data_IF_839690805204
#
_entry.id   IF_839690805204
#
_cell.length_a   1.000
_cell.length_b   1.000
_cell.length_c   1.000
_cell.angle_alpha   90.00
_cell.angle_beta   90.00
_cell.angle_gamma   90.00
#
_symmetry.space_group_name_H-M   'P 1'
#
loop_
_entity.id
_entity.type
_entity.pdbx_description
1 polymer ?
#
# COMPACT_ATOMS: atom_id res chain seq x y z
N UNK A 1 -69.39 -16.96 -16.27
CA UNK A 1 -68.94 -17.28 -14.75
C UNK A 1 -68.69 -16.44 -13.73
N UNK A 2 -69.12 -16.79 -12.96
CA UNK A 2 -68.65 -16.39 -11.83
C UNK A 2 -67.87 -17.40 -11.33
N UNK A 3 -66.40 -17.64 -10.63
CA UNK A 3 -66.46 -16.30 -9.29
C UNK A 3 -65.23 -16.02 -8.39
N UNK A 4 -64.41 -15.66 -7.52
CA UNK A 4 -65.37 -15.20 -6.07
C UNK A 4 -64.45 -14.10 -5.55
N UNK A 5 -65.16 -13.18 -4.75
CA UNK A 5 -64.59 -12.29 -3.92
C UNK A 5 -64.58 -13.29 -2.28
N UNK A 6 -63.53 -13.01 -1.26
CA UNK A 6 -64.42 -11.73 -0.15
C UNK A 6 -62.94 -10.97 0.32
N UNK A 7 -64.04 -9.85 0.90
CA UNK A 7 -63.77 -9.19 1.92
C UNK A 7 -63.06 -8.25 2.85
N UNK A 8 -62.41 -7.38 3.20
CA UNK A 8 -62.63 -6.84 4.33
C UNK A 8 -63.29 -6.59 5.15
N UNK A 9 -62.58 -5.28 5.78
CA UNK A 9 -63.17 -4.26 7.38
C UNK A 9 -62.53 -4.72 8.22
N UNK A 10 -62.08 -3.53 8.80
CA UNK A 10 -62.23 -2.98 10.28
C UNK A 10 -61.06 -1.65 10.67
N UNK A 11 -61.69 -0.47 10.40
CA UNK A 11 -62.75 0.21 11.44
C UNK A 11 -62.81 -0.31 12.93
N UNK A 12 -62.37 0.84 13.88
CA UNK A 12 -62.79 1.46 14.88
C UNK A 12 -61.83 1.93 16.31
N UNK A 13 -61.43 3.15 16.38
CA UNK A 13 -62.18 4.14 17.00
C UNK A 13 -62.04 3.60 18.67
N UNK A 14 -61.87 4.57 19.20
CA UNK A 14 -62.52 5.08 20.45
C UNK A 14 -61.87 6.06 21.30
N UNK A 15 -62.48 7.45 21.84
CA UNK A 15 -62.31 8.83 22.78
C UNK A 15 -62.99 8.49 23.99
N UNK A 16 -62.89 9.24 24.97
CA UNK A 16 -62.90 9.33 26.32
C UNK A 16 -62.00 8.94 27.40
N UNK A 17 -61.47 9.84 28.39
CA UNK A 17 -62.12 10.57 28.95
C UNK A 17 -60.84 11.70 29.99
N UNK A 18 -61.49 12.95 30.08
CA UNK A 18 -61.05 13.59 31.18
C UNK A 18 -60.58 13.31 32.61
N UNK A 19 -59.65 13.66 33.32
CA UNK A 19 -59.55 14.20 34.70
C UNK A 19 -58.11 15.08 34.74
N UNK A 20 -58.68 16.50 35.40
CA UNK A 20 -58.38 17.13 35.64
C UNK A 20 -57.76 17.35 37.14
N UNK A 21 -56.10 17.35 37.64
CA UNK A 21 -55.62 17.59 38.74
C UNK A 21 -54.38 18.74 38.58
N UNK A 22 -54.53 19.94 39.13
CA UNK A 22 -53.58 20.94 40.25
C UNK A 22 -52.39 20.13 40.81
N UNK A 23 -51.49 20.35 40.39
CA UNK A 23 -50.08 20.45 41.24
C UNK A 23 -49.05 20.99 40.92
N UNK A 24 -48.54 22.40 41.38
CA UNK A 24 -47.40 23.13 40.95
C UNK A 24 -46.27 22.59 42.24
N UNK A 25 -45.49 22.56 41.10
CA UNK A 25 -43.48 22.66 41.47
C UNK A 25 -43.09 23.49 41.14
N UNK A 26 -41.74 23.74 41.57
CA UNK A 26 -41.55 25.29 41.79
C UNK A 26 -40.15 24.95 40.68
N UNK A 27 -39.69 25.63 40.14
CA UNK A 27 -38.48 25.21 39.73
C UNK A 27 -37.49 26.18 40.34
N UNK A 28 -36.35 24.80 40.60
CA UNK A 28 -35.25 25.23 41.39
C UNK A 28 -34.43 25.73 40.24
N UNK A 29 -34.57 27.35 40.86
CA UNK A 29 -32.84 27.83 40.15
C UNK A 29 -31.85 27.76 40.34
N UNK A 30 -30.90 26.60 39.97
CA UNK A 30 -29.22 26.86 40.56
C UNK A 30 -28.93 27.94 39.37
N UNK A 31 -27.93 28.98 41.29
CA UNK A 31 -27.14 29.47 40.87
C UNK A 31 -25.70 29.32 39.77
N UNK A 32 -25.59 30.87 38.99
CA UNK A 32 -24.36 30.79 37.97
C UNK A 32 -23.43 31.27 39.15
N UNK A 33 -22.58 30.31 39.38
CA UNK A 33 -21.25 30.60 40.14
C UNK A 33 -20.24 31.25 39.32
N UNK A 34 -20.42 32.44 38.82
CA UNK A 34 -19.12 32.70 37.83
C UNK A 34 -17.97 32.62 39.02
N UNK A 35 -16.79 31.87 39.17
CA UNK A 35 -15.60 32.33 39.88
C UNK A 35 -14.46 32.66 38.24
N UNK A 36 -13.94 34.03 38.64
CA UNK A 36 -13.19 34.62 37.99
C UNK A 36 -12.18 33.83 38.62
N UNK A 37 -11.39 32.75 38.26
CA UNK A 37 -9.84 32.22 38.72
C UNK A 37 -8.88 33.39 37.54
N UNK A 38 -7.79 33.45 38.44
CA UNK A 38 -6.74 34.19 37.37
C UNK A 38 -6.00 33.65 36.53
N UNK A 39 -5.42 34.54 35.14
CA UNK A 39 -4.84 34.60 34.31
C UNK A 39 -3.71 33.96 34.77
N UNK A 40 -3.34 32.95 34.81
CA UNK A 40 -1.33 32.24 34.88
C UNK A 40 -1.04 32.54 33.46
N UNK A 41 -0.01 32.78 33.52
CA UNK A 41 0.70 32.75 32.25
C UNK A 41 1.06 31.44 31.74
N UNK A 42 0.73 31.20 30.35
CA UNK A 42 0.72 30.37 29.73
C UNK A 42 1.98 29.31 29.05
N UNK A 43 1.71 28.44 29.85
CA UNK A 43 2.56 27.10 29.60
C UNK A 43 2.03 26.07 28.26
N UNK A 44 1.73 26.77 27.29
CA UNK A 44 1.47 26.27 26.00
C UNK A 44 2.35 25.18 25.69
N UNK A 45 3.04 24.32 26.98
CA UNK A 45 3.44 23.01 26.86
C UNK A 45 2.35 22.09 26.18
N UNK A 46 2.24 21.94 24.92
CA UNK A 46 1.50 20.86 23.85
C UNK A 46 1.36 19.53 24.95
N UNK A 47 0.13 19.06 24.44
CA UNK A 47 -0.12 18.05 25.08
C UNK A 47 0.11 17.15 24.29
N UNK A 48 1.43 16.65 24.04
CA UNK A 48 1.73 15.58 23.02
C UNK A 48 1.15 13.84 23.57
N UNK A 49 -0.05 14.27 22.61
CA UNK A 49 -0.75 12.98 22.83
C UNK A 49 0.03 11.70 22.62
N UNK A 50 0.49 10.69 23.26
CA UNK A 50 1.34 9.43 22.56
C UNK A 50 0.76 8.59 21.43
N UNK A 51 1.61 9.09 20.36
CA UNK A 51 0.98 8.24 18.98
C UNK A 51 0.80 6.60 19.11
N UNK A 52 -0.65 6.23 18.99
CA UNK A 52 -1.02 4.94 19.38
C UNK A 52 0.52 3.70 18.97
N UNK A 53 0.65 3.16 19.48
CA UNK A 53 2.02 2.25 19.31
C UNK A 53 1.36 0.93 18.49
N UNK A 54 1.66 0.78 17.11
CA UNK A 54 1.34 -0.10 16.31
C UNK A 54 1.77 -1.57 17.20
N UNK A 55 0.91 -2.60 17.11
CA UNK A 55 1.32 -4.04 17.90
C UNK A 55 2.56 -4.91 17.34
N UNK A 56 3.46 -4.43 16.57
CA UNK A 56 4.53 -4.98 16.19
C UNK A 56 5.58 -4.02 15.44
N UNK A 57 6.78 -4.68 14.92
CA UNK A 57 7.62 -3.74 14.57
C UNK A 57 7.61 -4.13 13.18
N UNK A 58 7.91 -2.90 12.32
CA UNK A 58 7.99 -3.40 11.22
C UNK A 58 10.07 -3.81 10.70
N UNK A 59 10.04 -5.09 10.20
CA UNK A 59 10.96 -5.38 9.50
C UNK A 59 11.01 -4.85 8.12
N UNK A 60 11.30 -3.84 7.34
CA UNK A 60 11.49 -3.41 6.39
C UNK A 60 12.81 -3.52 5.92
N UNK A 61 12.43 -4.54 4.25
CA UNK A 61 13.42 -4.91 3.48
C UNK A 61 13.24 -3.84 2.23
N UNK A 62 14.13 -2.91 2.15
CA UNK A 62 14.33 -1.96 0.58
C UNK A 62 15.57 -3.29 -0.36
N UNK A 63 14.34 -3.58 -1.24
CA UNK A 63 15.29 -4.49 -2.34
C UNK A 63 15.37 -3.88 -3.59
N UNK A 64 16.49 -3.78 -4.39
CA UNK A 64 16.25 -3.70 -5.71
C UNK A 64 17.72 -3.25 -5.97
N UNK A 65 17.83 -1.75 -6.99
CA UNK A 65 18.88 -1.31 -7.89
C UNK A 65 19.45 0.03 -7.03
N UNK A 66 19.82 0.63 -8.02
CA UNK A 66 20.55 1.92 -7.27
C UNK A 66 19.38 3.10 -7.11
N UNK A 67 18.22 3.06 -7.46
CA UNK A 67 17.40 3.60 -6.71
C UNK A 67 16.86 3.54 -5.80
N UNK A 68 16.62 1.71 -5.05
CA UNK A 68 16.87 1.62 -3.45
C UNK A 68 18.30 2.31 -2.42
N UNK A 69 19.26 1.88 -3.41
CA UNK A 69 20.70 2.81 -2.75
C UNK A 69 19.88 3.87 -2.58
N UNK A 70 19.88 4.70 -3.16
CA UNK A 70 19.41 6.19 -2.86
C UNK A 70 20.77 6.85 -3.95
N UNK A 71 20.81 6.26 -4.84
CA UNK A 71 22.04 6.81 -5.65
C UNK A 71 21.23 8.50 -6.48
N UNK A 72 22.02 9.44 -7.09
CA UNK A 72 21.93 10.63 -6.88
C UNK A 72 21.07 11.23 -5.87
N UNK A 73 20.86 10.87 -4.65
CA UNK A 73 20.25 11.55 -3.70
C UNK A 73 22.06 12.09 -3.02
N UNK A 74 21.65 13.33 -2.43
CA UNK A 74 21.97 14.22 -1.45
C UNK A 74 22.72 13.88 -0.85
N UNK A 75 22.18 12.76 0.21
CA UNK A 75 22.17 12.37 1.89
C UNK A 75 22.58 10.95 1.34
N UNK A 76 22.84 10.05 0.43
CA UNK A 76 22.36 8.91 0.12
C UNK A 76 21.78 7.69 0.74
N UNK A 77 20.45 8.13 1.23
CA UNK A 77 19.42 7.62 1.84
C UNK A 77 18.61 7.27 0.58
N UNK A 78 18.25 7.74 -0.71
CA UNK A 78 17.06 8.02 -1.38
C UNK A 78 15.70 8.33 -0.69
N UNK A 79 14.87 7.22 -1.10
CA UNK A 79 13.42 7.72 -0.46
C UNK A 79 13.48 6.88 1.08
N UNK A 80 14.33 6.01 1.46
CA UNK A 80 14.46 5.22 2.88
C UNK A 80 14.12 5.69 3.84
N UNK A 81 14.81 6.83 4.06
CA UNK A 81 14.55 8.01 5.28
C UNK A 81 13.03 8.54 5.25
N UNK A 82 12.91 9.17 4.13
CA UNK A 82 11.35 9.73 3.85
C UNK A 82 10.64 8.53 4.48
N UNK A 83 10.53 7.27 4.46
CA UNK A 83 9.50 6.38 4.30
C UNK A 83 9.42 5.65 5.82
N UNK A 84 11.07 5.88 6.33
CA UNK A 84 11.16 5.52 7.79
C UNK A 84 10.22 6.55 8.93
N UNK A 85 10.86 7.58 8.41
CA UNK A 85 9.88 8.68 9.64
C UNK A 85 9.27 8.39 9.20
N UNK A 86 7.85 8.41 7.62
CA UNK A 86 6.42 8.48 7.76
C UNK A 86 5.91 6.92 8.31
N UNK A 87 6.84 5.83 9.14
CA UNK A 87 6.27 5.01 9.46
C UNK A 87 6.48 4.98 11.36
N UNK A 88 7.54 5.81 11.22
CA UNK A 88 7.65 5.90 12.93
C UNK A 88 6.85 7.32 13.05
N UNK A 89 6.35 8.17 12.71
CA UNK A 89 5.34 9.03 12.63
C UNK A 89 3.63 8.31 12.78
N UNK A 90 3.38 7.55 12.10
CA UNK A 90 2.28 6.75 11.97
C UNK A 90 2.34 5.71 13.35
N UNK A 91 3.21 5.56 14.45
CA UNK A 91 3.11 4.84 15.11
C UNK A 91 4.28 3.56 15.20
N UNK A 92 4.31 3.20 14.13
CA UNK A 92 5.11 1.80 14.03
C UNK A 92 6.91 1.97 14.56
N UNK A 93 6.91 0.83 14.95
CA UNK A 93 8.67 0.50 15.33
C UNK A 93 9.10 0.13 13.87
N UNK A 94 10.49 0.77 13.65
CA UNK A 94 10.37 0.00 12.35
C UNK A 94 12.17 -0.28 12.17
N UNK A 95 12.54 -1.28 11.69
CA UNK A 95 13.56 -1.52 11.67
C UNK A 95 13.78 -1.92 10.32
N UNK A 96 14.89 -1.00 9.52
CA UNK A 96 15.00 -1.49 8.15
C UNK A 96 16.16 -2.27 8.53
N UNK A 97 16.33 -3.47 7.00
CA UNK A 97 16.14 -5.05 7.23
C UNK A 97 17.57 -4.62 5.48
N UNK A 98 18.74 -6.11 5.72
CA UNK A 98 19.62 -6.04 4.65
C UNK A 98 20.87 -6.30 4.88
N UNK A 99 21.57 -6.79 3.73
CA UNK A 99 22.58 -6.86 3.82
C UNK A 99 23.92 -6.03 2.84
N UNK A 100 23.56 -4.94 2.98
CA UNK A 100 24.05 -3.65 2.53
C UNK A 100 23.78 -2.32 3.74
N UNK A 101 24.30 -1.36 3.74
CA UNK A 101 24.33 -0.04 4.63
C UNK A 101 24.75 1.45 3.84
N UNK A 102 24.09 2.24 3.60
CA UNK A 102 24.57 3.27 3.28
C UNK A 102 23.39 4.49 3.17
N UNK A 103 24.38 5.68 3.41
CA UNK A 103 23.50 6.69 3.39
C UNK A 103 23.23 7.36 5.22
N UNK A 104 23.51 8.85 5.10
CA UNK A 104 23.32 8.92 6.75
C UNK A 104 22.19 8.71 7.53
N UNK A 105 21.21 8.42 7.09
CA UNK A 105 20.03 7.80 8.01
C UNK A 105 20.49 7.20 9.20
N UNK A 106 19.60 7.06 10.21
CA UNK A 106 19.77 5.60 10.99
C UNK A 106 18.70 4.57 10.71
N UNK A 107 19.72 3.56 11.68
CA UNK A 107 18.90 2.53 10.25
C UNK A 107 18.70 2.15 9.04
N UNK A 108 19.90 2.58 8.51
CA UNK A 108 19.89 2.55 6.76
C UNK A 108 20.11 0.98 6.23
N UNK A 109 20.22 0.00 6.62
CA UNK A 109 20.17 -1.31 6.13
C UNK A 109 19.49 -1.28 5.07
N UNK A 110 19.94 -2.00 3.92
CA UNK A 110 19.22 -2.31 2.45
C UNK A 110 19.68 -3.46 1.79
N UNK A 111 18.99 -3.60 0.64
CA UNK A 111 19.68 -4.68 -0.25
C UNK A 111 19.46 -3.94 -1.57
N UNK A 112 20.08 -2.63 -1.62
CA UNK A 112 20.40 -2.07 -2.74
C UNK A 112 21.56 -2.36 -3.72
N UNK A 113 21.25 -3.09 -5.36
CA UNK A 113 22.47 -3.21 -5.98
C UNK A 113 22.67 -2.68 -6.88
N UNK A 114 23.63 -1.59 -6.99
CA UNK A 114 23.78 -0.79 -8.36
C UNK A 114 23.82 -1.56 -9.71
N UNK A 115 23.14 -1.03 -10.68
CA UNK A 115 22.99 -1.90 -12.19
C UNK A 115 22.71 -3.58 -11.92
N UNK A 116 21.73 -4.00 -10.90
CA UNK A 116 21.51 -4.97 -10.82
C UNK A 116 20.25 -5.38 -11.46
N UNK A 117 20.21 -6.38 -12.32
CA UNK A 117 18.93 -6.67 -13.28
C UNK A 117 17.85 -7.44 -12.35
N UNK A 118 16.37 -7.74 -12.57
CA UNK A 118 15.54 -8.58 -11.69
C UNK A 118 16.41 -10.18 -11.00
N UNK A 119 17.45 -11.07 -12.20
CA UNK A 119 17.97 -11.94 -11.58
C UNK A 119 19.22 -12.05 -10.85
N UNK A 120 19.44 -11.12 -11.03
CA UNK A 120 20.80 -10.54 -9.92
C UNK A 120 20.00 -10.23 -8.51
N UNK A 121 19.33 -9.44 -8.51
CA UNK A 121 18.58 -9.05 -7.26
C UNK A 121 17.44 -10.49 -6.44
N UNK A 122 17.34 -11.44 -7.40
CA UNK A 122 16.15 -12.57 -6.74
C UNK A 122 18.33 -13.23 -5.97
N UNK A 123 19.08 -13.34 -6.48
CA UNK A 123 20.64 -14.10 -6.36
C UNK A 123 20.60 -13.71 -5.05
N UNK A 124 20.38 -12.13 -4.75
CA UNK A 124 21.08 -11.16 -3.85
C UNK A 124 19.98 -11.57 -2.37
N UNK A 125 18.82 -12.02 -2.84
CA UNK A 125 17.66 -12.04 -1.51
C UNK A 125 17.72 -12.91 -1.06
N UNK A 126 18.39 -13.98 -2.06
CA UNK A 126 18.36 -15.31 -1.05
C UNK A 126 19.11 -15.11 0.40
N UNK A 127 20.23 -14.34 0.13
CA UNK A 127 21.03 -13.94 1.64
C UNK A 127 20.47 -13.08 2.37
N UNK A 128 19.39 -12.42 2.22
CA UNK A 128 18.73 -11.61 2.81
C UNK A 128 16.89 -12.53 4.01
N UNK A 129 16.76 -13.89 3.21
CA UNK A 129 15.74 -14.86 3.52
C UNK A 129 16.06 -14.99 5.05
N UNK A 130 17.17 -15.22 5.60
CA UNK A 130 17.20 -15.55 6.97
C UNK A 130 17.34 -14.60 8.09
N UNK A 131 17.08 -12.87 7.48
CA UNK A 131 17.01 -12.15 8.47
C UNK A 131 15.15 -11.70 8.44
N UNK A 132 14.32 -12.54 7.90
CA UNK A 132 13.07 -12.68 7.94
C UNK A 132 12.10 -11.49 8.06
N UNK A 133 12.19 -10.67 7.14
CA UNK A 133 11.16 -8.90 7.20
C UNK A 133 10.02 -9.37 6.48
N UNK A 134 9.15 -8.73 7.63
CA UNK A 134 7.83 -8.79 7.12
C UNK A 134 7.23 -7.82 6.38
N UNK A 135 7.81 -7.09 5.70
CA UNK A 135 7.39 -6.06 4.39
C UNK A 135 8.82 -5.64 3.94
N UNK A 136 8.07 -6.36 2.43
CA UNK A 136 9.28 -5.96 1.28
C UNK A 136 8.82 -5.19 0.84
N UNK A 137 9.93 -4.17 0.17
CA UNK A 137 9.40 -3.30 -0.77
C UNK A 137 10.59 -3.59 -2.18
N UNK A 138 10.30 -3.86 -3.13
CA UNK A 138 10.66 -3.99 -4.44
C UNK A 138 10.44 -3.35 -5.47
N UNK A 139 11.82 -2.73 -6.02
CA UNK A 139 11.73 -1.86 -6.84
C UNK A 139 13.55 -2.55 -7.99
N UNK A 140 12.93 -2.89 -8.99
CA UNK A 140 14.01 -3.71 -10.05
C UNK A 140 13.50 -4.03 -10.87
N UNK A 141 14.48 -3.93 -12.13
CA UNK A 141 13.81 -3.77 -13.52
C UNK A 141 14.10 -3.10 -13.89
N UNK A 142 14.29 -1.88 -14.11
CA UNK A 142 14.94 -0.52 -14.46
C UNK A 142 16.32 -1.17 -15.29
N UNK A 143 17.41 -1.66 -15.12
CA UNK A 143 18.47 -2.68 -15.47
C UNK A 143 18.17 -3.36 -16.90
N UNK A 144 16.93 -3.61 -16.60
CA UNK A 144 16.54 -5.25 -17.90
C UNK A 144 15.59 -4.19 -19.02
N UNK A 145 15.21 -3.03 -18.82
CA UNK A 145 14.81 -1.38 -19.59
C UNK A 145 15.88 -1.15 -20.55
N UNK A 146 16.65 -0.36 -19.61
CA UNK A 146 17.76 0.49 -19.61
C UNK A 146 18.88 -0.37 -20.72
N UNK A 147 18.90 -1.97 -20.46
CA UNK A 147 20.07 -2.67 -21.36
C UNK A 147 19.29 -3.79 -22.18
N UNK A 148 18.00 -3.67 -22.29
CA UNK A 148 17.44 -4.52 -23.13
C UNK A 148 17.33 -5.72 -22.90
N UNK A 149 17.51 -6.00 -21.47
CA UNK A 149 17.99 -7.54 -21.10
C UNK A 149 15.93 -8.36 -20.42
N UNK A 150 15.74 -9.42 -21.72
CA UNK A 150 14.71 -10.10 -21.47
C UNK A 150 13.43 -9.48 -20.89
N UNK A 151 13.46 -8.16 -21.27
CA UNK A 151 12.02 -7.49 -20.89
C UNK A 151 10.47 -8.36 -21.31
N UNK A 152 10.39 -9.02 -21.63
CA UNK A 152 9.23 -10.01 -22.40
C UNK A 152 8.80 -10.65 -21.37
N UNK A 153 10.35 -11.20 -20.46
CA UNK A 153 9.60 -12.03 -19.79
C UNK A 153 10.14 -11.37 -17.82
N UNK A 154 10.38 -9.66 -18.14
CA UNK A 154 10.54 -9.18 -16.54
C UNK A 154 9.37 -9.73 -16.05
N UNK A 155 8.25 -9.67 -16.25
CA UNK A 155 7.05 -9.97 -15.27
C UNK A 155 7.93 -12.06 -14.90
N UNK A 156 7.79 -12.17 -15.69
CA UNK A 156 8.04 -13.97 -15.18
C UNK A 156 8.96 -14.12 -14.26
N UNK A 157 9.92 -13.34 -14.52
CA UNK A 157 11.71 -13.63 -13.31
C UNK A 157 10.81 -12.70 -11.88
N UNK A 158 9.98 -11.69 -11.67
CA UNK A 158 9.84 -11.02 -10.82
C UNK A 158 8.68 -11.69 -10.09
N UNK A 159 7.87 -12.88 -10.76
CA UNK A 159 6.93 -13.60 -10.41
C UNK A 159 7.28 -14.48 -9.61
N UNK A 160 8.77 -15.11 -10.12
CA UNK A 160 9.31 -16.88 -9.72
C UNK A 160 10.06 -16.02 -8.53
N UNK A 161 10.63 -14.53 -8.37
CA UNK A 161 11.22 -13.98 -7.19
C UNK A 161 10.41 -13.75 -5.94
N UNK A 162 8.84 -13.38 -6.25
CA UNK A 162 8.15 -13.16 -5.36
C UNK A 162 7.49 -14.30 -4.69
N UNK A 163 7.10 -15.56 -5.81
CA UNK A 163 7.03 -16.79 -5.37
C UNK A 163 7.97 -17.30 -4.41
N UNK A 164 9.18 -17.37 -4.76
CA UNK A 164 10.63 -17.73 -3.99
C UNK A 164 10.09 -16.80 -2.38
N UNK A 165 10.37 -15.50 -2.19
CA UNK A 165 9.78 -14.86 -1.11
C UNK A 165 9.02 -15.30 0.07
N UNK A 166 7.88 -15.26 -0.23
CA UNK A 166 6.80 -15.76 0.19
C UNK A 166 6.64 -17.15 0.50
N UNK A 167 7.33 -18.31 -0.47
CA UNK A 167 7.76 -19.48 0.02
C UNK A 167 8.35 -19.72 1.28
N UNK A 168 9.52 -18.85 1.42
CA UNK A 168 10.69 -18.65 2.19
C UNK A 168 10.67 -17.48 3.66
N UNK A 169 9.44 -16.84 3.47
CA UNK A 169 8.98 -15.78 4.88
C UNK A 169 7.79 -15.77 4.94
N UNK A 170 7.31 -16.95 5.76
CA UNK A 170 5.61 -16.99 6.10
C UNK A 170 5.28 -16.20 6.81
N UNK A 171 4.54 -15.19 6.42
CA UNK A 171 3.76 -13.51 7.14
C UNK A 171 4.30 -13.07 5.69
N UNK A 172 5.31 -12.91 5.11
CA UNK A 172 5.42 -11.29 5.07
C UNK A 172 4.37 -11.03 3.67
N UNK A 173 4.85 -9.29 4.13
CA UNK A 173 3.61 -8.77 3.33
C UNK A 173 4.85 -8.12 1.65
N UNK A 174 4.43 -7.98 0.52
CA UNK A 174 5.27 -7.59 -0.36
C UNK A 174 4.59 -6.79 -0.98
N UNK A 175 5.34 -4.87 -0.98
CA UNK A 175 5.11 -4.04 -1.82
C UNK A 175 5.79 -3.76 -3.00
N UNK A 176 5.42 -4.14 -4.68
CA UNK A 176 5.80 -4.43 -5.64
C UNK A 176 5.42 -3.02 -6.16
N UNK A 177 6.61 -2.19 -6.63
CA UNK A 177 6.59 -0.95 -7.08
C UNK A 177 6.46 -1.32 -8.89
N UNK A 178 5.92 -0.57 -9.41
CA UNK A 178 6.14 -0.69 -10.69
C UNK A 178 7.23 0.89 -10.98
N UNK A 179 8.25 0.13 -12.04
CA UNK A 179 9.34 0.87 -12.32
C UNK A 179 9.18 2.69 -12.80
N UNK A 180 10.10 3.55 -12.28
CA UNK A 180 10.11 4.95 -12.50
C UNK A 180 10.22 5.22 -14.00
N UNK A 181 9.41 6.31 -14.27
CA UNK A 181 9.92 6.82 -15.51
C UNK A 181 11.41 6.34 -16.26
N UNK A 182 11.69 6.71 -17.35
CA UNK A 182 12.96 6.47 -17.93
C UNK A 182 13.06 7.33 -19.40
N UNK A 183 14.12 8.27 -19.51
CA UNK A 183 14.31 9.03 -20.60
C UNK A 183 14.99 8.15 -21.63
N UNK A 184 15.41 7.12 -21.77
CA UNK A 184 16.30 6.32 -22.44
C UNK A 184 15.42 5.40 -23.18
N UNK A 185 14.27 4.67 -22.27
CA UNK A 185 13.50 3.26 -22.45
C UNK A 185 12.78 3.56 -21.74
N UNK A 186 11.24 4.52 -22.04
CA UNK A 186 10.69 4.81 -21.67
C UNK A 186 9.14 3.78 -22.09
N UNK A 187 9.74 3.07 -23.13
CA UNK A 187 8.29 2.10 -23.63
C UNK A 187 8.52 0.84 -23.32
N UNK A 188 9.93 0.73 -23.11
CA UNK A 188 10.22 -0.79 -22.42
C UNK A 188 10.09 -1.04 -20.72
N UNK A 189 10.08 0.74 -19.99
CA UNK A 189 9.77 0.76 -19.05
C UNK A 189 7.89 -0.03 -18.66
N UNK A 190 7.69 0.88 -19.79
CA UNK A 190 5.89 0.68 -19.18
C UNK A 190 5.65 -0.87 -20.18
N UNK A 191 6.45 -1.34 -20.86
CA UNK A 191 5.58 -2.80 -21.09
C UNK A 191 6.15 -3.36 -19.73
N UNK A 192 7.33 -3.42 -18.87
CA UNK A 192 7.44 -3.85 -17.79
C UNK A 192 6.43 -3.95 -16.91
N UNK A 193 6.26 -2.24 -16.66
CA UNK A 193 4.97 -1.61 -15.79
C UNK A 193 3.34 -2.66 -15.99
N UNK A 194 3.47 -2.91 -17.20
CA UNK A 194 2.24 -3.79 -17.41
C UNK A 194 2.17 -5.02 -17.05
N UNK A 195 3.35 -5.91 -16.95
CA UNK A 195 3.76 -6.71 -16.32
C UNK A 195 3.37 -7.13 -14.73
N UNK A 196 3.93 -5.79 -14.12
CA UNK A 196 4.02 -5.89 -12.87
C UNK A 196 2.33 -5.57 -12.00
N UNK A 197 1.90 -4.86 -12.98
CA UNK A 197 0.21 -4.89 -12.66
C UNK A 197 0.08 -5.93 -12.55
N UNK A 198 -0.10 -6.50 -13.67
CA UNK A 198 -0.85 -7.96 -14.10
C UNK A 198 -0.60 -9.15 -13.36
N UNK A 199 0.99 -8.77 -12.54
CA UNK A 199 1.35 -9.94 -11.61
C UNK A 199 0.52 -9.56 -10.00
N UNK A 200 0.75 -8.47 -9.92
CA UNK A 200 0.08 -7.61 -8.83
C UNK A 200 -1.35 -8.50 -8.45
N UNK A 201 -1.88 -7.53 -9.85
CA UNK A 201 -3.75 -7.50 -9.94
C UNK A 201 -4.30 -9.26 -9.89
N UNK A 202 -3.28 -10.38 -10.49
CA UNK A 202 -3.60 -11.82 -10.07
C UNK A 202 -2.62 -12.39 -8.80
N UNK A 203 -1.97 -11.71 -8.27
CA UNK A 203 -1.52 -12.33 -7.01
C UNK A 203 -2.77 -12.05 -5.87
N UNK A 204 -3.07 -10.70 -6.07
CA UNK A 204 -4.24 -10.33 -4.97
C UNK A 204 -5.89 -10.60 -5.28
N UNK A 205 -5.82 -11.44 -6.69
CA UNK A 205 -6.99 -12.40 -6.70
C UNK A 205 -7.09 -13.45 -5.79
N UNK A 206 -5.45 -14.42 -5.95
CA UNK A 206 -5.51 -15.38 -4.83
C UNK A 206 -5.57 -15.20 -3.89
N UNK A 207 -5.65 -13.61 -2.71
CA UNK A 207 -5.43 -13.63 -1.55
C UNK A 207 -4.03 -13.12 -0.98
N UNK A 208 -3.02 -13.59 -1.79
CA UNK A 208 -1.70 -13.20 -1.48
C UNK A 208 -1.40 -11.77 -1.19
N UNK A 209 -0.77 -11.63 0.26
CA UNK A 209 -0.38 -9.97 0.78
C UNK A 209 0.81 -9.60 -0.02
N UNK A 210 0.38 -9.44 -1.36
CA UNK A 210 0.76 -8.43 -2.03
C UNK A 210 -0.23 -6.92 -2.15
N UNK A 211 0.77 -5.49 -2.36
CA UNK A 211 0.06 -4.50 -2.69
C UNK A 211 0.86 -3.85 -3.79
N UNK A 212 0.44 -2.96 -4.87
CA UNK A 212 0.92 -2.24 -6.20
C UNK A 212 1.56 -0.90 -5.18
N UNK A 213 2.69 -0.51 -5.46
CA UNK A 213 2.87 0.67 -5.66
C UNK A 213 3.32 1.69 -6.61
N UNK A 214 2.41 2.72 -7.26
CA UNK A 214 2.50 3.41 -8.54
C UNK A 214 3.42 4.49 -8.73
N UNK A 215 4.19 3.68 -8.73
CA UNK A 215 5.03 4.95 -9.06
C UNK A 215 5.42 6.09 -10.36
N UNK A 216 5.37 4.79 -11.36
CA UNK A 216 5.20 5.80 -13.32
C UNK A 216 4.09 6.93 -13.07
N UNK A 217 3.34 6.58 -12.26
CA UNK A 217 1.99 7.45 -12.59
C UNK A 217 2.37 9.42 -11.56
N UNK A 218 2.99 9.10 -10.51
CA UNK A 218 3.55 9.98 -9.65
C UNK A 218 4.83 10.72 -9.66
N UNK A 219 6.04 9.53 -10.35
CA UNK A 219 7.31 10.80 -10.08
C UNK A 219 7.27 10.68 -12.00
N UNK A 220 7.86 12.01 -12.07
CA UNK A 220 7.96 12.28 -13.84
C UNK A 220 9.62 12.37 -14.17
N UNK A 221 9.80 12.88 -14.99
CA UNK A 221 10.97 13.14 -16.29
C UNK A 221 11.57 13.95 -15.28
N UNK A 222 11.26 15.10 -15.24
CA UNK A 222 12.00 16.22 -14.49
C UNK A 222 12.23 16.23 -13.03
N UNK A 223 12.10 15.32 -12.41
CA UNK A 223 12.12 14.90 -10.86
C UNK A 223 13.72 13.78 -11.03
N UNK A 224 14.22 13.74 -12.33
CA UNK A 224 15.06 12.66 -12.25
C UNK A 224 16.87 13.33 -12.52
N UNK A 225 17.69 13.09 -12.35
CA UNK A 225 19.09 13.90 -12.68
C UNK A 225 19.43 13.18 -14.06
N UNK A 226 19.32 12.07 -13.97
CA UNK A 226 20.42 12.02 -15.43
C UNK A 226 19.38 10.82 -16.07
N UNK A 227 17.75 11.57 -15.90
CA UNK A 227 16.44 10.53 -17.05
C UNK A 227 16.85 8.82 -16.36
N UNK A 228 17.44 8.75 -15.14
CA UNK A 228 17.02 7.43 -14.26
C UNK A 228 16.69 7.36 -12.86
N UNK A 229 17.90 8.33 -12.22
CA UNK A 229 17.49 8.06 -11.20
C UNK A 229 17.13 9.53 -9.97
N UNK A 230 16.34 9.51 -9.14
CA UNK A 230 15.31 10.76 -8.53
C UNK A 230 16.59 11.64 -8.34
N UNK A 231 15.86 12.71 -8.39
CA UNK A 231 16.40 13.83 -7.32
C UNK A 231 16.19 13.37 -5.79
N UNK A 232 16.34 14.56 -5.14
CA UNK A 232 15.87 14.57 -3.36
C UNK A 232 14.46 14.67 -3.76
N UNK A 233 13.95 15.58 -4.63
CA UNK A 233 12.35 15.54 -4.39
C UNK A 233 11.60 14.62 -5.10
N UNK A 234 12.12 13.98 -6.02
CA UNK A 234 11.47 12.17 -6.38
C UNK A 234 11.31 11.30 -5.55
N UNK A 235 12.70 11.75 -5.17
CA UNK A 235 12.80 9.98 -3.72
C UNK A 235 12.18 10.20 -2.58
N UNK A 236 11.32 11.74 -1.82
CA UNK A 236 10.78 12.04 -1.67
C UNK A 236 9.39 11.80 -1.63
N UNK A 237 8.99 12.32 -3.32
CA UNK A 237 8.00 12.04 -3.46
C UNK A 237 7.25 10.11 -3.51
N UNK A 238 8.57 9.32 -3.98
CA UNK A 238 8.92 7.93 -4.17
C UNK A 238 8.15 6.93 -2.56
N UNK A 239 8.54 7.57 -1.25
CA UNK A 239 8.08 7.40 0.09
C UNK A 239 7.13 7.33 0.38
N UNK A 240 6.26 8.80 -0.32
CA UNK A 240 4.87 8.91 -0.40
C UNK A 240 4.16 7.79 -0.79
N UNK A 241 4.24 7.12 -1.89
CA UNK A 241 3.82 6.14 -2.92
C UNK A 241 4.10 4.82 -2.35
N UNK A 242 5.06 4.11 -1.06
CA UNK A 242 5.37 3.41 -0.98
C UNK A 242 4.60 3.39 0.39
N UNK A 243 4.45 4.87 0.92
CA UNK A 243 3.44 5.10 2.16
C UNK A 243 1.88 4.44 2.01
N UNK A 244 1.00 5.38 0.79
CA UNK A 244 0.24 4.76 0.69
C UNK A 244 -0.13 3.33 0.68
N UNK A 245 0.89 2.58 -0.54
CA UNK A 245 0.40 1.03 -0.61
C UNK A 245 0.56 0.29 0.97
N UNK A 246 1.73 0.41 2.05
CA UNK A 246 1.02 0.14 3.35
C UNK A 246 0.46 0.37 4.17
N UNK A 247 -0.19 1.78 3.73
CA UNK A 247 -1.79 1.92 4.61
C UNK A 247 -2.53 1.11 4.13
N UNK A 248 -2.67 1.07 2.73
CA UNK A 248 -3.61 0.05 2.42
C UNK A 248 -3.33 -1.25 2.74
N UNK A 249 -1.97 -1.81 2.94
CA UNK A 249 -1.76 -3.19 3.37
C UNK A 249 -2.05 -3.26 4.22
N UNK A 250 -1.72 -2.31 5.71
CA UNK A 250 -2.63 -1.74 7.12
C UNK A 250 -3.98 -2.11 6.87
N UNK A 251 -4.62 -1.80 6.32
CA UNK A 251 -6.23 -1.18 6.02
C UNK A 251 -6.90 -2.63 6.14
N UNK A 252 -6.12 -3.49 5.17
CA UNK A 252 -6.31 -4.70 4.75
C UNK A 252 -5.78 -6.11 5.65
N UNK A 253 -5.49 -5.57 6.31
CA UNK A 253 -5.16 -6.55 7.78
C UNK A 253 -3.91 -7.37 7.19
N UNK A 254 -3.44 -7.12 5.83
CA UNK A 254 -2.02 -8.05 5.09
C UNK A 254 -0.85 -7.99 6.34
N UNK A 255 -0.47 -6.55 6.57
CA UNK A 255 0.72 -6.64 8.11
C UNK A 255 0.85 -7.97 9.09
N UNK A 256 1.77 -8.20 9.10
CA UNK A 256 1.53 -9.40 10.15
C UNK A 256 2.92 -9.45 11.26
N UNK A 257 3.07 -9.69 12.12
CA UNK A 257 4.47 -10.10 13.00
C UNK A 257 5.29 -10.87 12.48
N UNK A 258 6.52 -10.31 12.25
CA UNK A 258 7.59 -10.97 11.73
C UNK A 258 8.28 -11.91 12.82
N UNK A 259 8.42 -13.08 11.84
CA UNK A 259 9.43 -14.43 13.08
C UNK A 259 10.04 -14.18 13.47
N UNK A 260 10.24 -14.06 14.77
CA UNK A 260 11.62 -13.86 16.05
C UNK A 260 12.83 -14.43 15.21
N UNK A 261 13.63 -13.29 15.08
CA UNK A 261 15.35 -14.22 14.55
C UNK A 261 16.02 -13.68 15.30
N UNK A 262 17.08 -14.43 15.42
CA UNK A 262 18.19 -14.31 16.75
C UNK A 262 18.88 -12.92 16.51
N UNK A 263 18.73 -12.25 15.62
CA UNK A 263 18.93 -10.28 15.73
C UNK A 263 18.03 -9.65 16.84
N UNK A 264 16.78 -10.15 17.08
CA UNK A 264 15.85 -9.25 18.05
C UNK A 264 15.34 -8.01 17.19
N UNK A 265 14.30 -7.13 17.90
CA UNK A 265 14.05 -6.43 17.61
C UNK A 265 14.49 -4.78 18.42
N UNK A 266 15.79 -5.00 18.36
CA UNK A 266 16.72 -4.17 19.51
C UNK A 266 16.46 -2.45 18.68
N UNK A 267 16.72 -2.42 17.62
CA UNK A 267 17.00 -1.65 15.88
C UNK A 267 16.00 -1.05 16.13
N UNK A 268 14.61 -1.69 16.15
CA UNK A 268 13.29 -0.95 16.03
C UNK A 268 13.04 -0.14 17.43
N UNK A 269 13.73 -0.48 18.35
CA UNK A 269 12.96 0.33 19.79
C UNK A 269 13.91 1.44 20.12
N UNK A 270 14.93 1.78 19.25
CA UNK A 270 16.17 2.72 19.96
C UNK A 270 15.33 4.58 19.81
N UNK A 271 14.67 4.53 20.90
CA UNK A 271 14.18 5.87 21.38
C UNK A 271 15.34 6.84 21.08
N UNK A 272 16.67 7.03 21.44
CA UNK A 272 17.79 8.15 21.24
C UNK A 272 17.86 8.12 19.94
N UNK A 273 17.14 8.34 18.43
CA UNK A 273 17.40 8.34 17.47
C UNK A 273 16.34 9.58 17.14
N UNK A 274 16.90 10.30 15.81
CA UNK A 274 15.81 11.44 15.56
C UNK A 274 14.91 11.45 15.15
N UNK A 275 14.61 10.10 14.46
CA UNK A 275 13.44 9.47 14.03
C UNK A 275 12.82 8.68 15.07
N UNK A 276 12.99 8.80 16.16
CA UNK A 276 12.05 8.64 17.68
C UNK A 276 10.31 8.25 16.69
N UNK A 277 9.92 6.83 17.36
CA UNK A 277 8.43 6.67 16.57
C UNK A 277 7.33 7.88 17.65
N UNK A 278 7.89 8.21 18.76
CA UNK A 278 7.37 9.15 19.87
C UNK A 278 8.39 10.83 19.64
N UNK A 279 8.64 10.80 18.57
CA UNK A 279 9.37 12.14 18.47
C UNK A 279 8.70 12.99 17.87
N UNK A 280 7.99 13.92 18.16
CA UNK A 280 6.86 15.09 17.96
C UNK A 280 7.39 16.01 16.47
N UNK A 281 8.85 16.10 16.27
CA UNK A 281 9.20 16.60 15.29
C UNK A 281 9.37 15.91 13.79
N UNK A 282 9.02 14.75 13.75
CA UNK A 282 8.58 13.89 12.72
C UNK A 282 7.77 14.72 11.69
N UNK A 283 8.07 14.65 10.21
CA UNK A 283 6.72 15.56 9.39
C UNK A 283 5.93 14.17 9.26
N UNK A 284 4.84 15.08 8.93
CA UNK A 284 3.57 13.92 8.20
C UNK A 284 3.92 14.49 6.69
N UNK A 285 3.59 13.42 6.06
CA UNK A 285 3.30 13.78 4.54
C UNK A 285 2.53 12.92 4.00
N UNK A 286 1.68 13.44 3.56
CA UNK A 286 0.06 12.91 3.06
C UNK A 286 0.49 12.07 2.08
N UNK A 287 -0.21 10.79 1.80
CA UNK A 287 -0.27 9.50 0.51
C UNK A 287 -0.95 10.09 0.13
N UNK A 288 -0.24 9.78 -1.40
CA UNK A 288 -1.33 10.00 -2.44
C UNK A 288 -2.39 8.90 -2.95
N UNK A 289 -3.53 8.96 -3.11
CA UNK A 289 -4.50 7.97 -2.85
C UNK A 289 -4.07 7.29 -4.41
N UNK A 290 -3.71 5.91 -4.46
CA UNK A 290 -2.87 5.62 -5.52
C UNK A 290 -3.81 5.15 -6.50
N UNK A 291 -3.87 5.31 -7.89
CA UNK A 291 -4.94 4.51 -9.05
C UNK A 291 -5.33 3.85 -8.70
N UNK A 292 -6.97 3.39 -9.11
CA UNK A 292 -7.34 2.42 -8.89
C UNK A 292 -6.94 1.70 -9.96
N UNK A 293 -6.51 -0.10 -9.44
CA UNK A 293 -6.89 -1.13 -10.61
C UNK A 293 -8.01 -0.98 -10.96
N UNK A 294 -8.01 -0.22 -12.26
CA UNK A 294 -8.89 -0.30 -13.07
C UNK A 294 -8.95 -1.65 -13.94
N UNK A 295 -9.17 -2.94 -13.46
CA UNK A 295 -9.24 -4.27 -13.89
C UNK A 295 -8.58 -4.24 -15.05
N UNK A 296 -7.03 -4.03 -14.75
CA UNK A 296 -6.50 -4.09 -16.26
C UNK A 296 -7.18 -4.48 -17.64
N UNK A 297 -7.15 -3.12 -18.62
CA UNK A 297 -7.54 -3.15 -19.83
C UNK A 297 -7.65 -4.48 -20.35
N UNK A 298 -8.91 -4.71 -20.37
CA UNK A 298 -8.96 -6.30 -21.30
C UNK A 298 -8.56 -6.24 -22.52
N UNK A 299 -7.46 -6.79 -22.81
CA UNK A 299 -7.02 -6.92 -24.00
C UNK A 299 -7.44 -8.08 -24.08
N UNK A 300 -9.03 -7.77 -24.95
CA UNK A 300 -9.54 -8.64 -25.92
C UNK A 300 -8.59 -9.22 -27.04
N UNK A 301 -7.96 -10.14 -27.06
CA UNK A 301 -7.41 -10.86 -28.10
C UNK A 301 -8.85 -11.00 -28.64
N UNK A 302 -8.79 -10.56 -30.17
CA UNK A 302 -10.09 -11.39 -31.22
C UNK A 302 -9.55 -13.02 -31.56
N UNK A 303 -10.20 -13.55 -30.86
CA UNK A 303 -10.07 -14.96 -31.06
C UNK A 303 -10.91 -15.01 -32.12
N UNK A 304 -10.10 -14.85 -33.59
CA UNK A 304 -10.82 -15.16 -34.56
C UNK A 304 -10.65 -17.33 -34.70
N UNK A 305 -11.31 -17.74 -35.23
CA UNK A 305 -11.80 -19.23 -35.48
C UNK A 305 -12.09 -20.20 -34.02
N UNK A 306 -13.38 -20.23 -33.95
CA UNK A 306 -13.87 -21.39 -34.11
C UNK A 306 -15.46 -21.47 -34.70
N UNK A 307 -15.38 -22.29 -35.18
CA UNK A 307 -16.65 -23.23 -35.77
C UNK A 307 -18.16 -22.92 -35.58
N UNK A 308 -18.75 -22.60 -37.08
CA UNK A 308 -19.79 -22.74 -36.90
C UNK A 308 -20.86 -24.35 -37.35
N UNK A 309 -21.15 -24.62 -36.16
CA UNK A 309 -22.27 -25.93 -36.76
C UNK A 309 -23.61 -25.24 -35.73
N UNK A 310 -24.48 -24.89 -36.46
CA UNK A 310 -25.93 -25.10 -35.77
C UNK A 310 -26.94 -25.84 -37.24
N UNK A 311 -27.51 -27.30 -36.51
CA UNK A 311 -28.43 -27.65 -37.03
C UNK A 311 -29.54 -26.89 -37.31
N UNK A 312 -29.79 -27.27 -38.50
CA UNK A 312 -31.54 -27.24 -38.78
C UNK A 312 -32.09 -28.59 -38.65
N UNK A 313 -32.79 -28.81 -38.14
CA UNK A 313 -33.66 -29.70 -38.11
C UNK A 313 -34.90 -29.32 -37.58
N UNK A 314 -35.94 -29.55 -38.14
CA UNK A 314 -37.75 -29.51 -37.82
C UNK A 314 -38.60 -28.84 -38.71
N UNK A 315 -39.45 -30.02 -39.36
CA UNK A 315 -40.69 -30.37 -40.16
C UNK A 315 -41.00 -29.72 -41.56
N UNK A 316 -40.47 -31.23 -42.30
CA UNK A 316 -41.82 -31.17 -43.03
C UNK A 316 -43.09 -31.19 -43.31
N UNK A 317 -43.81 -31.21 -44.31
CA UNK A 317 -44.52 -31.87 -44.70
C UNK A 317 -45.64 -30.38 -44.80
N UNK A 318 -46.36 -29.62 -46.02
CA UNK A 318 -47.74 -29.93 -46.69
C UNK A 318 -47.46 -29.13 -47.88
N UNK A 319 -48.10 -30.15 -48.67
CA UNK A 319 -48.27 -30.19 -50.56
C UNK A 319 -49.04 -28.96 -51.15
N UNK A 320 -48.72 -29.20 -52.24
CA UNK A 320 -49.78 -28.56 -53.53
C UNK A 320 -49.47 -26.88 -54.10
N UNK A 321 -49.71 -26.24 -55.22
CA UNK A 321 -50.08 -26.94 -56.33
C UNK A 321 -48.51 -26.41 -57.26
#
# INVERSE_FOLDING_TARGET
MRPVSPLRFAIQASIWQLALLFLVTLSVSAPLNISIDSVEHGNDASILESRDVKPFPLRVLPLGASITVGFKSSDGNGYRKWLRQQLRYAGWQVDMVGNLKNGTMHNNNNDGYKGYKIHRIAKEAEKTIPQQPNVILINAGTNDAVRKYHVDTAGKRMDALLTRLFNAIPGTTIVLSTLLPNKRQPNLVDQINAQYRNITARRRERNERIVLAEMNHFITVDELVDGTHPNDYGYKKMASVWWAAIQEAEKEGLLQQSKNTARGHSKALGMQSDDAAGNPHLPEYKAPKQPENDGGLRFRQPCSWQVVLQMVASMSIYCSL
#
